data_IF_221548249574
#
_entry.id   IF_221548249574
#
_cell.length_a   1.000
_cell.length_b   1.000
_cell.length_c   1.000
_cell.angle_alpha   90.00
_cell.angle_beta   90.00
_cell.angle_gamma   90.00
#
_symmetry.space_group_name_H-M   'P 1'
#
loop_
_entity.id
_entity.type
_entity.pdbx_description
1 polymer ?
#
# COMPACT_ATOMS: atom_id res chain seq x y z
N UNK A 1 1.78 -15.93 -8.35
CA UNK A 1 2.61 -14.73 -8.33
C UNK A 1 3.84 -14.66 -9.20
N UNK A 2 4.46 -16.04 -8.98
CA UNK A 2 5.84 -16.21 -10.12
C UNK A 2 5.70 -16.33 -11.62
N UNK A 3 4.86 -17.03 -11.83
CA UNK A 3 4.02 -16.76 -13.63
C UNK A 3 3.82 -15.40 -13.74
N UNK A 4 3.37 -14.54 -13.29
CA UNK A 4 2.98 -12.97 -13.53
C UNK A 4 3.89 -12.07 -13.40
N UNK A 5 5.40 -12.23 -12.31
CA UNK A 5 6.87 -11.62 -12.80
C UNK A 5 7.16 -12.28 -13.70
N UNK A 6 7.52 -12.91 -14.44
CA UNK A 6 7.88 -13.88 -15.27
C UNK A 6 7.88 -13.73 -16.95
N UNK A 7 7.11 -12.38 -16.85
CA UNK A 7 6.69 -12.03 -18.60
C UNK A 7 7.17 -10.54 -18.55
N UNK A 8 8.04 -10.20 -17.92
CA UNK A 8 8.97 -8.96 -18.00
C UNK A 8 10.47 -9.34 -17.82
N UNK A 9 10.88 -9.74 -19.08
CA UNK A 9 12.16 -9.60 -19.36
C UNK A 9 12.69 -8.80 -19.56
N UNK A 10 13.94 -7.80 -18.81
CA UNK A 10 14.32 -6.93 -19.61
C UNK A 10 15.87 -7.53 -20.34
N UNK A 11 15.80 -7.76 -21.41
CA UNK A 11 17.20 -8.09 -22.05
C UNK A 11 17.73 -7.07 -22.37
N UNK A 12 18.99 -6.94 -22.78
CA UNK A 12 20.17 -5.93 -22.92
C UNK A 12 20.32 -5.77 -24.25
N UNK A 13 19.93 -4.84 -25.14
CA UNK A 13 20.43 -4.36 -25.76
C UNK A 13 20.39 -3.37 -26.84
N UNK A 14 18.78 -3.24 -27.18
CA UNK A 14 18.06 -2.56 -27.71
C UNK A 14 17.02 -1.64 -27.17
N UNK A 15 16.72 -0.14 -27.82
CA UNK A 15 15.77 1.09 -27.14
C UNK A 15 16.13 1.66 -26.07
N UNK A 16 16.64 2.90 -26.18
CA UNK A 16 17.10 3.89 -25.29
C UNK A 16 15.79 4.90 -24.96
N UNK A 17 14.68 4.82 -25.29
CA UNK A 17 14.06 5.88 -24.93
C UNK A 17 12.41 5.22 -24.07
N UNK A 18 11.90 4.18 -24.88
CA UNK A 18 11.18 3.03 -23.80
C UNK A 18 11.89 2.60 -22.51
N UNK A 19 12.57 2.25 -21.86
CA UNK A 19 13.24 2.10 -21.10
C UNK A 19 13.68 2.55 -19.68
N UNK A 20 13.67 3.54 -19.63
CA UNK A 20 13.50 4.73 -18.31
C UNK A 20 11.98 3.96 -17.05
N UNK A 21 11.09 4.39 -18.09
CA UNK A 21 10.25 4.24 -17.47
C UNK A 21 9.06 3.30 -16.99
N UNK A 22 9.39 1.96 -18.16
CA UNK A 22 8.98 0.16 -17.27
C UNK A 22 9.47 -0.14 -16.41
N UNK A 23 10.99 0.39 -16.12
CA UNK A 23 11.60 -0.68 -14.85
C UNK A 23 11.11 0.36 -14.16
N UNK A 24 11.38 1.48 -13.56
CA UNK A 24 10.78 1.98 -12.73
C UNK A 24 9.70 1.91 -11.86
N UNK A 25 8.35 1.73 -13.25
CA UNK A 25 6.58 1.26 -13.04
C UNK A 25 6.54 0.26 -12.01
N UNK A 26 7.62 -1.15 -12.86
CA UNK A 26 7.43 -2.02 -12.68
C UNK A 26 8.11 -2.22 -11.00
N UNK A 27 8.93 -1.63 -10.92
CA UNK A 27 9.66 -1.83 -9.18
C UNK A 27 8.67 -1.09 -8.00
N UNK A 28 8.28 0.44 -8.70
CA UNK A 28 7.57 0.95 -7.69
C UNK A 28 5.99 -0.10 -7.36
N UNK A 29 5.57 -0.86 -8.79
CA UNK A 29 4.29 -1.83 -8.78
C UNK A 29 4.80 -2.79 -7.92
N UNK A 30 5.81 -3.22 -7.65
CA UNK A 30 6.27 -4.71 -7.19
C UNK A 30 6.13 -4.00 -5.57
N UNK A 31 6.57 -3.18 -5.23
CA UNK A 31 6.85 -2.62 -3.59
C UNK A 31 5.78 -2.35 -3.30
N UNK A 32 4.65 -1.97 -4.04
CA UNK A 32 3.25 -1.23 -3.69
C UNK A 32 2.80 -2.42 -3.19
N UNK A 33 2.54 -3.41 -3.68
CA UNK A 33 2.13 -4.89 -3.93
C UNK A 33 2.53 -6.03 -2.66
N UNK A 34 4.01 -5.94 -2.53
CA UNK A 34 4.78 -6.15 -1.65
C UNK A 34 4.41 -6.00 -0.03
N UNK A 35 4.69 -4.24 0.27
CA UNK A 35 4.24 -3.61 1.45
C UNK A 35 2.86 -4.45 1.54
N UNK A 36 1.85 -4.00 1.04
CA UNK A 36 0.61 -4.52 1.06
C UNK A 36 0.21 -6.01 1.63
N UNK A 37 0.74 -6.53 0.70
CA UNK A 37 0.88 -8.08 1.50
C UNK A 37 1.51 -8.48 2.47
N UNK A 38 2.34 -7.86 2.57
CA UNK A 38 3.54 -7.87 4.49
C UNK A 38 2.31 -7.07 5.13
N UNK A 39 1.42 -5.65 4.80
CA UNK A 39 0.65 -5.02 6.10
C UNK A 39 -0.35 -6.42 6.47
N UNK A 40 -0.63 -6.59 5.51
CA UNK A 40 -2.16 -7.77 5.57
C UNK A 40 -1.78 -8.91 6.71
N UNK A 41 -0.32 -9.63 6.32
CA UNK A 41 0.37 -10.41 7.05
C UNK A 41 0.70 -9.98 8.81
N UNK A 42 1.14 -8.96 8.96
CA UNK A 42 1.08 -8.24 10.12
C UNK A 42 -0.30 -8.36 10.72
N UNK A 43 -1.36 -7.85 10.15
CA UNK A 43 -2.17 -7.32 10.99
C UNK A 43 -3.00 -8.68 11.25
N UNK A 44 -2.99 -9.71 10.70
CA UNK A 44 -2.72 -10.64 10.72
C UNK A 44 -2.20 -11.83 11.87
N UNK A 45 -1.16 -11.31 12.08
CA UNK A 45 0.05 -11.47 13.09
C UNK A 45 -0.35 -10.80 14.12
N UNK A 46 -0.96 -9.81 14.32
CA UNK A 46 -1.85 -8.51 15.48
C UNK A 46 -2.67 -9.26 15.86
N UNK A 47 -3.80 -9.78 15.20
CA UNK A 47 -5.09 -10.11 15.65
C UNK A 47 -5.42 -11.50 15.47
N UNK A 48 -4.65 -12.28 15.75
CA UNK A 48 -4.86 -14.09 15.33
C UNK A 48 -6.49 -14.93 16.02
N UNK A 49 -7.08 -15.28 15.04
CA UNK A 49 -8.29 -15.70 15.96
C UNK A 49 -8.45 -17.24 16.07
N UNK A 50 -7.92 -17.52 17.55
CA UNK A 50 -7.95 -19.12 17.87
C UNK A 50 -9.22 -19.66 17.86
N UNK A 51 -9.75 -20.47 17.29
CA UNK A 51 -11.02 -21.31 17.26
C UNK A 51 -10.97 -21.68 19.39
N UNK A 52 -12.40 -22.02 19.47
CA UNK A 52 -12.48 -22.71 20.84
C UNK A 52 -11.96 -24.50 20.65
N UNK A 53 -11.37 -24.83 21.48
CA UNK A 53 -10.55 -26.06 21.45
C UNK A 53 -11.49 -27.36 21.13
N UNK A 54 -12.71 -27.40 21.20
CA UNK A 54 -13.95 -28.25 20.91
C UNK A 54 -15.13 -27.56 20.08
N UNK A 55 -14.20 -26.48 19.43
CA UNK A 55 -15.92 -26.20 18.62
C UNK A 55 -17.01 -25.47 19.22
N UNK A 56 -16.89 -25.48 20.67
CA UNK A 56 -18.01 -25.12 21.13
C UNK A 56 -17.39 -23.85 21.97
N UNK A 57 -18.27 -23.02 22.08
CA UNK A 57 -17.41 -21.45 22.75
C UNK A 57 -16.96 -20.59 21.76
N UNK A 58 -16.73 -18.88 22.70
CA UNK A 58 -16.30 -18.04 21.96
C UNK A 58 -14.32 -18.33 21.85
N UNK A 59 -14.33 -18.36 20.61
CA UNK A 59 -12.42 -17.91 20.45
C UNK A 59 -12.17 -16.69 21.04
N UNK A 60 -10.71 -16.86 20.75
CA UNK A 60 -10.15 -15.54 21.60
C UNK A 60 -8.91 -15.06 20.63
N UNK A 61 -9.20 -13.55 20.45
CA UNK A 61 -7.76 -12.84 19.26
C UNK A 61 -6.63 -12.97 20.34
N UNK A 62 -5.54 -13.09 19.55
CA UNK A 62 -4.46 -12.87 20.16
C UNK A 62 -3.49 -12.60 19.46
N UNK A 63 -2.11 -12.06 20.31
CA UNK A 63 -0.81 -11.80 19.20
C UNK A 63 -0.63 -12.75 19.21
N UNK A 64 -0.48 -12.84 17.85
CA UNK A 64 0.81 -14.03 17.61
C UNK A 64 2.31 -13.67 16.62
N UNK A 65 2.88 -13.79 17.99
CA UNK A 65 4.29 -13.32 17.90
C UNK A 65 5.28 -14.32 17.32
N UNK A 66 5.22 -15.33 17.36
CA UNK A 66 6.13 -16.73 16.79
C UNK A 66 5.57 -16.15 15.11
N UNK A 67 4.26 -16.51 14.49
CA UNK A 67 3.71 -16.30 12.92
C UNK A 67 4.76 -14.69 13.07
N UNK A 68 4.28 -13.62 13.42
CA UNK A 68 5.38 -12.51 13.12
C UNK A 68 6.82 -12.93 12.98
N UNK A 69 7.57 -13.36 13.93
CA UNK A 69 8.82 -13.63 14.26
C UNK A 69 9.11 -14.66 12.39
N UNK A 70 8.50 -15.41 12.41
CA UNK A 70 8.72 -16.23 11.58
C UNK A 70 9.00 -15.92 9.95
N UNK A 71 7.51 -14.61 9.83
CA UNK A 71 8.16 -14.15 8.17
C UNK A 71 8.76 -13.29 8.24
N UNK A 72 8.89 -12.16 9.59
CA UNK A 72 9.24 -10.77 9.53
C UNK A 72 11.14 -11.28 10.41
N UNK A 73 11.23 -12.16 10.76
CA UNK A 73 12.65 -12.40 12.21
C UNK A 73 13.62 -12.14 11.20
N UNK A 74 14.72 -11.99 11.87
CA UNK A 74 15.94 -11.91 11.21
C UNK A 74 16.73 -12.91 10.01
N UNK A 75 15.95 -13.94 9.91
CA UNK A 75 16.06 -15.66 9.07
C UNK A 75 15.70 -14.96 7.58
N UNK A 76 17.18 -15.23 7.12
CA UNK A 76 16.73 -14.74 5.34
C UNK A 76 14.73 -15.57 5.07
N UNK A 77 14.12 -15.73 4.14
CA UNK A 77 13.14 -16.14 3.67
C UNK A 77 13.73 -15.92 2.01
N UNK A 78 12.75 -17.24 1.37
CA UNK A 78 12.97 -17.29 -0.22
C UNK A 78 12.34 -16.04 -0.50
N UNK A 79 11.38 -14.91 0.03
CA UNK A 79 10.57 -13.95 -0.62
C UNK A 79 11.15 -12.59 -0.41
N UNK A 80 12.84 -12.73 0.21
CA UNK A 80 13.62 -11.70 0.54
C UNK A 80 14.09 -11.30 2.16
N UNK A 81 14.94 -10.71 2.03
CA UNK A 81 15.13 -10.00 3.04
C UNK A 81 14.04 -9.57 4.11
N UNK A 82 13.81 -9.89 5.30
CA UNK A 82 12.66 -9.06 5.61
C UNK A 82 12.33 -7.40 6.45
N UNK A 83 13.89 -7.10 6.06
CA UNK A 83 14.23 -5.62 6.18
C UNK A 83 13.81 -5.02 4.61
N UNK A 84 13.75 -5.20 3.57
CA UNK A 84 12.78 -5.17 2.69
C UNK A 84 12.06 -4.98 2.28
N UNK A 85 10.90 -6.00 3.51
CA UNK A 85 9.67 -5.86 3.48
C UNK A 85 9.06 -4.95 4.55
N UNK A 86 9.28 -4.78 5.55
CA UNK A 86 9.19 -3.68 6.61
C UNK A 86 9.43 -2.48 5.63
N UNK A 87 10.53 -2.28 5.01
CA UNK A 87 10.78 -1.08 4.00
C UNK A 87 9.67 -0.96 3.06
N UNK A 88 8.97 -1.82 2.36
CA UNK A 88 8.03 -1.69 1.60
C UNK A 88 6.50 -1.23 2.43
N UNK A 89 6.84 -1.50 3.27
CA UNK A 89 5.06 -1.09 4.27
C UNK A 89 5.31 0.03 4.40
N UNK A 90 6.84 0.91 4.96
CA UNK A 90 6.69 2.23 4.71
C UNK A 90 6.46 2.61 3.87
N UNK A 91 7.42 2.30 2.44
CA UNK A 91 6.46 2.55 1.44
C UNK A 91 5.20 2.71 1.11
N UNK A 92 4.34 1.87 1.57
CA UNK A 92 2.83 2.05 0.92
C UNK A 92 2.52 2.80 1.70
N UNK A 93 2.71 3.07 3.17
CA UNK A 93 1.78 4.45 4.26
C UNK A 93 2.67 5.82 3.87
N UNK A 94 4.05 6.11 3.07
CA UNK A 94 4.32 7.32 2.64
C UNK A 94 3.59 7.31 1.03
N UNK A 95 3.34 6.53 0.45
CA UNK A 95 2.07 7.00 -1.06
C UNK A 95 1.11 6.97 0.14
N UNK A 96 0.47 6.37 0.77
CA UNK A 96 -1.16 6.65 1.60
C UNK A 96 -1.36 8.34 1.51
N UNK A 97 -0.30 8.63 2.53
CA UNK A 97 -0.10 9.80 3.39
C UNK A 97 0.16 11.29 1.84
N UNK A 98 0.51 10.48 1.09
CA UNK A 98 1.13 11.31 0.12
C UNK A 98 -0.48 11.56 -1.05
N UNK A 99 -1.28 10.45 -1.00
CA UNK A 99 -2.79 10.91 -1.56
C UNK A 99 -3.56 10.99 -1.16
N UNK A 100 -3.95 11.47 0.73
CA UNK A 100 -4.12 11.98 1.58
C UNK A 100 -4.07 13.34 1.65
N UNK A 101 -2.68 14.16 1.46
CA UNK A 101 -2.67 15.54 0.85
C UNK A 101 -3.04 16.05 -0.09
N UNK A 102 -3.05 14.78 -1.26
CA UNK A 102 -3.67 15.50 -2.72
C UNK A 102 -4.84 14.94 -2.48
N UNK A 103 -5.62 14.30 -1.94
CA UNK A 103 -7.16 14.51 -2.30
C UNK A 103 -7.57 15.57 -1.00
N UNK A 104 -6.92 16.49 -0.05
CA UNK A 104 -7.18 16.94 0.92
C UNK A 104 -8.15 18.18 0.76
N UNK A 105 -8.15 18.97 -0.20
CA UNK A 105 -9.00 19.65 -0.63
C UNK A 105 -10.44 19.31 -1.15
N UNK A 106 -10.38 18.24 -1.56
CA UNK A 106 -11.84 17.61 -1.44
C UNK A 106 -12.24 16.93 -0.60
N UNK A 107 -11.50 16.73 0.49
CA UNK A 107 -12.34 16.22 1.25
C UNK A 107 -12.72 17.40 2.58
N UNK A 108 -12.30 18.38 2.20
CA UNK A 108 -12.74 19.66 3.26
C UNK A 108 -13.91 20.14 2.63
N UNK A 109 -14.31 20.07 1.41
CA UNK A 109 -15.52 20.68 0.97
C UNK A 109 -16.21 19.64 0.75
N UNK A 110 -16.17 18.43 1.22
CA UNK A 110 -17.30 16.80 0.92
C UNK A 110 -18.34 17.41 2.43
N UNK A 111 -19.73 16.83 1.62
CA UNK A 111 -20.52 16.92 2.42
C UNK A 111 -20.86 15.35 3.39
N UNK A 112 -19.98 14.80 4.47
CA UNK A 112 -19.71 13.88 5.35
C UNK A 112 -21.35 13.43 5.91
N UNK A 113 -22.66 13.28 5.24
CA UNK A 113 -24.31 13.24 5.73
C UNK A 113 -24.07 11.68 6.07
N UNK A 114 -24.64 11.27 7.47
CA UNK A 114 -24.76 10.08 8.07
C UNK A 114 -26.77 10.20 8.25
N UNK A 115 -27.09 11.48 8.15
CA UNK A 115 -28.27 11.78 9.17
C UNK A 115 -27.97 12.19 10.47
N UNK A 116 -26.89 11.73 11.28
CA UNK A 116 -26.53 12.05 12.37
C UNK A 116 -26.09 13.88 12.55
N UNK A 117 -26.24 14.99 12.18
CA UNK A 117 -25.60 16.01 12.54
C UNK A 117 -23.99 16.21 13.63
N UNK A 118 -24.26 15.56 14.59
CA UNK A 118 -23.15 15.24 15.00
C UNK A 118 -21.87 15.00 14.70
N UNK A 119 -22.37 13.57 14.13
CA UNK A 119 -21.12 12.51 13.97
C UNK A 119 -20.94 13.25 12.70
N UNK A 120 -21.50 14.09 11.49
CA UNK A 120 -21.03 14.54 10.74
C UNK A 120 -20.01 15.90 10.76
N UNK A 121 -20.17 16.61 11.52
CA UNK A 121 -19.25 17.69 12.65
C UNK A 121 -18.28 16.93 13.03
N UNK A 122 -18.32 15.75 13.57
CA UNK A 122 -17.14 15.61 14.40
C UNK A 122 -16.31 14.62 13.36
N UNK A 123 -16.78 14.39 12.25
CA UNK A 123 -16.29 13.66 10.99
C UNK A 123 -15.40 14.89 10.10
N UNK A 124 -15.92 16.11 9.95
CA UNK A 124 -15.11 16.43 9.68
C UNK A 124 -13.79 17.67 9.76
N UNK A 125 -14.08 17.55 11.37
CA UNK A 125 -13.12 17.93 12.25
C UNK A 125 -11.82 17.46 12.14
N UNK A 126 -12.47 15.67 12.62
CA UNK A 126 -11.23 14.78 12.51
C UNK A 126 -10.73 14.84 11.24
N UNK A 127 -11.24 15.11 9.85
CA UNK A 127 -10.56 14.97 8.57
C UNK A 127 -9.44 16.27 8.64
N UNK A 128 -9.83 17.57 9.49
CA UNK A 128 -9.13 18.82 9.04
C UNK A 128 -7.51 18.52 10.09
N UNK A 129 -8.00 17.83 11.51
CA UNK A 129 -6.97 17.76 11.94
C UNK A 129 -6.09 16.76 11.54
N UNK A 130 -6.35 15.50 10.90
CA UNK A 130 -5.92 14.08 10.47
C UNK A 130 -4.81 14.92 9.13
N UNK A 131 -5.20 16.08 8.15
CA UNK A 131 -4.71 16.23 7.01
C UNK A 131 -3.83 17.68 7.77
N UNK A 132 -4.63 18.77 8.96
CA UNK A 132 -3.04 19.07 9.63
C UNK A 132 -2.00 18.60 10.29
N UNK A 133 -1.83 16.92 10.70
CA UNK A 133 -0.81 16.30 11.21
C UNK A 133 0.01 16.19 10.36
N UNK A 134 -0.53 15.77 8.69
CA UNK A 134 0.02 15.02 7.52
C UNK A 134 0.75 16.43 7.10
N UNK A 135 0.09 17.53 6.85
CA UNK A 135 0.75 18.51 6.63
C UNK A 135 2.40 18.92 7.41
N UNK A 136 2.49 19.13 8.67
CA UNK A 136 3.26 19.24 9.90
C UNK A 136 4.94 18.14 9.23
N UNK A 137 4.59 17.02 8.58
CA UNK A 137 5.37 15.89 8.11
C UNK A 137 6.09 16.52 7.03
N UNK A 138 7.75 16.36 6.96
CA UNK A 138 8.43 16.95 5.91
C UNK A 138 8.35 16.51 4.78
N UNK A 139 8.01 16.87 4.05
CA UNK A 139 8.51 15.98 2.53
C UNK A 139 9.38 15.04 2.05
N UNK A 140 8.80 13.34 2.78
CA UNK A 140 10.02 12.71 2.40
C UNK A 140 10.37 11.83 0.60
N UNK A 141 9.32 12.53 -0.04
CA UNK A 141 9.02 11.98 -1.44
C UNK A 141 9.20 13.23 -2.44
N UNK A 142 10.43 12.66 -3.16
CA UNK A 142 10.68 13.44 -4.56
C UNK A 142 9.42 12.41 -5.74
N UNK A 143 8.84 13.43 -5.85
CA UNK A 143 7.61 13.59 -6.85
C UNK A 143 8.56 13.22 -8.19
N UNK A 144 9.49 14.04 -8.29
CA UNK A 144 10.13 13.91 -9.62
C UNK A 144 10.88 12.88 -10.31
N UNK A 145 11.39 11.99 -9.06
CA UNK A 145 11.88 10.79 -8.80
C UNK A 145 11.04 9.68 -9.07
N UNK A 146 9.62 10.04 -9.00
CA UNK A 146 8.69 8.52 -8.97
C UNK A 146 7.64 9.00 -10.29
N UNK A 147 7.59 10.25 -10.56
CA UNK A 147 6.61 10.89 -11.08
C UNK A 147 6.94 12.11 -12.27
N UNK A 148 7.95 11.75 -13.08
CA UNK A 148 8.83 13.04 -13.96
C UNK A 148 7.60 13.11 -15.02
N UNK A 149 7.63 14.15 -15.33
CA UNK A 149 6.36 15.31 -16.32
C UNK A 149 6.00 14.38 -17.78
N UNK A 150 7.90 14.13 -18.36
CA UNK A 150 7.24 13.05 -19.72
C UNK A 150 6.87 11.49 -19.52
N UNK A 151 6.80 11.27 -18.32
CA UNK A 151 6.64 10.04 -18.30
C UNK A 151 5.06 10.14 -17.41
N UNK A 152 4.76 11.63 -16.88
CA UNK A 152 3.11 11.40 -15.87
C UNK A 152 1.81 10.86 -16.64
N UNK A 153 1.75 11.74 -17.89
CA UNK A 153 0.27 10.87 -18.80
C UNK A 153 1.06 9.03 -18.51
N UNK A 154 2.09 8.60 -19.16
CA UNK A 154 1.87 7.14 -19.35
C UNK A 154 2.16 6.26 -17.79
N UNK A 155 3.10 6.80 -17.14
CA UNK A 155 3.01 6.27 -15.67
C UNK A 155 1.76 6.05 -14.76
N UNK A 156 1.34 7.49 -14.94
CA UNK A 156 0.35 7.37 -13.96
C UNK A 156 -0.92 6.89 -14.49
N UNK A 157 -1.12 6.79 -16.31
CA UNK A 157 -2.40 6.19 -16.69
C UNK A 157 -1.61 4.34 -16.58
N UNK A 158 -0.88 3.85 -17.06
CA UNK A 158 -0.28 2.72 -16.86
C UNK A 158 -0.39 2.26 -15.47
N UNK A 159 0.18 2.82 -14.44
CA UNK A 159 -0.08 2.32 -13.06
C UNK A 159 -1.72 2.35 -12.57
N UNK A 160 -2.07 3.74 -12.78
CA UNK A 160 -3.07 3.58 -12.51
C UNK A 160 -4.35 2.49 -13.41
N UNK A 161 -4.29 2.28 -14.37
CA UNK A 161 -4.70 1.19 -14.75
C UNK A 161 -4.12 0.01 -14.88
N UNK A 162 -3.25 -0.41 -14.00
CA UNK A 162 -2.71 -1.76 -13.90
C UNK A 162 -3.43 -1.95 -12.63
N UNK A 163 -3.07 -0.92 -11.56
CA UNK A 163 -4.11 -1.05 -9.98
C UNK A 163 -5.57 -1.25 -10.50
N UNK A 164 -6.26 -0.27 -11.26
CA UNK A 164 -7.83 -0.32 -11.51
C UNK A 164 -8.07 -1.46 -12.28
N UNK A 165 -7.23 -2.25 -13.60
CA UNK A 165 -7.15 -3.28 -13.99
C UNK A 165 -7.31 -4.53 -12.96
N UNK A 166 -6.58 -4.44 -12.05
CA UNK A 166 -6.04 -5.51 -11.00
C UNK A 166 -7.38 -6.19 -10.33
N UNK A 167 -7.27 -4.85 -9.43
CA UNK A 167 -8.62 -4.68 -9.21
C UNK A 167 -9.83 -4.99 -9.81
N UNK A 168 -10.10 -4.38 -11.03
CA UNK A 168 -11.30 -4.90 -11.64
C UNK A 168 -11.51 -6.41 -12.06
N UNK A 169 -10.28 -7.38 -12.62
CA UNK A 169 -10.38 -8.39 -12.71
C UNK A 169 -10.13 -9.19 -11.81
N UNK A 170 -9.73 -8.99 -10.43
CA UNK A 170 -9.85 -9.77 -8.98
C UNK A 170 -11.13 -9.18 -7.71
N UNK A 171 -12.06 -9.51 -8.00
CA UNK A 171 -13.03 -8.51 -7.08
C UNK A 171 -13.16 -9.11 -5.70
N UNK A 172 -12.42 -10.44 -5.43
CA UNK A 172 -12.17 -11.61 -4.35
C UNK A 172 -10.92 -10.78 -3.56
N UNK A 173 -9.67 -10.31 -3.71
CA UNK A 173 -9.47 -9.50 -3.15
C UNK A 173 -9.36 -8.54 -2.26
#
# INVERSE_FOLDING_TARGET
>A
LHRALSACKCSSADEYISFLGLCLEKRVFYRLISGFHSAITISIAAYNYKAPPAGFGVGTWFRNTEMFAGRFGTKWSWEGATEVRLKNVYFVFLLELRALLKVGPYLQNELFYTGNEKEDIETRVAIDELLDIIRQFPDQFDEHELFTVCSFIFFSVAVKNKIVCYFSKNPSA
#
